data_IF_668048387635
#
_entry.id   IF_668048387635
#
_cell.length_a   1.000
_cell.length_b   1.000
_cell.length_c   1.000
_cell.angle_alpha   90.00
_cell.angle_beta   90.00
_cell.angle_gamma   90.00
#
_symmetry.space_group_name_H-M   'P 1'
#
loop_
_entity.id
_entity.type
_entity.pdbx_description
1 polymer ?
#
# COMPACT_ATOMS: atom_id res chain seq x y z
N UNK A 1 15.24 -1.56 -6.80
CA UNK A 1 14.99 -1.65 -5.42
C UNK A 1 15.40 -2.97 -4.96
N UNK A 2 16.00 -3.13 -3.69
CA UNK A 2 15.70 -4.80 -3.00
C UNK A 2 14.47 -5.10 -3.11
N UNK A 3 14.18 -6.28 -3.06
CA UNK A 3 12.55 -6.75 -2.33
C UNK A 3 12.32 -7.21 -1.24
N UNK A 4 13.33 -6.69 -0.64
CA UNK A 4 12.48 -6.23 1.28
C UNK A 4 12.66 -5.69 1.22
N UNK A 5 11.74 -5.40 2.66
CA UNK A 5 11.18 -3.84 3.27
C UNK A 5 12.16 -2.53 2.62
N UNK A 6 13.27 -2.42 2.90
CA UNK A 6 13.91 -1.22 2.86
C UNK A 6 14.27 -0.70 1.48
N UNK A 7 13.67 -1.59 -0.15
CA UNK A 7 13.29 -1.15 -1.05
C UNK A 7 12.53 -0.90 -1.97
N UNK A 8 11.07 -0.81 -0.96
CA UNK A 8 10.16 -0.15 -1.21
C UNK A 8 9.60 0.31 -0.14
N UNK A 9 9.36 0.16 1.04
CA UNK A 9 8.45 0.60 2.46
C UNK A 9 9.06 1.77 2.52
N UNK A 10 8.46 2.88 2.68
CA UNK A 10 8.97 4.09 2.85
C UNK A 10 7.97 4.63 3.81
N UNK A 11 9.00 6.17 4.56
CA UNK A 11 7.87 6.97 5.16
C UNK A 11 6.84 7.77 4.84
N UNK A 12 5.66 8.06 4.73
CA UNK A 12 4.48 8.38 3.99
C UNK A 12 3.31 9.41 5.28
N UNK A 13 3.09 10.58 4.82
CA UNK A 13 2.73 11.38 6.39
C UNK A 13 1.59 12.18 5.12
N UNK A 14 0.72 12.37 5.80
CA UNK A 14 -0.74 13.50 5.33
C UNK A 14 -1.02 14.39 6.24
N UNK A 15 -1.00 15.74 5.73
CA UNK A 15 -1.74 16.13 6.71
C UNK A 15 -2.40 17.66 6.10
N UNK A 16 -3.62 17.33 6.44
CA UNK A 16 -4.92 18.59 6.30
C UNK A 16 -5.77 19.46 6.70
N UNK A 17 -5.33 20.41 7.60
CA UNK A 17 -5.98 20.67 8.23
C UNK A 17 -7.39 21.70 8.16
N UNK A 18 -7.81 21.79 6.68
CA UNK A 18 -9.07 22.36 6.72
C UNK A 18 -9.76 21.32 6.33
N UNK A 19 -8.88 19.86 5.74
CA UNK A 19 -10.04 18.58 5.76
C UNK A 19 -10.44 17.97 7.07
N UNK A 20 -9.81 18.55 8.37
CA UNK A 20 -10.16 17.98 9.50
C UNK A 20 -8.79 16.70 9.84
N UNK A 21 -8.00 16.83 8.88
CA UNK A 21 -7.07 16.00 9.05
C UNK A 21 -5.64 16.56 10.18
N UNK A 22 -6.18 16.93 11.69
CA UNK A 22 -5.32 17.63 12.51
C UNK A 22 -4.88 16.90 13.78
N UNK A 23 -5.41 15.76 14.08
CA UNK A 23 -4.76 14.50 14.82
C UNK A 23 -3.63 14.02 14.37
N UNK A 24 -2.86 13.56 15.00
CA UNK A 24 -1.95 12.67 14.82
C UNK A 24 -2.38 11.27 14.98
N UNK A 25 -2.49 10.54 14.01
CA UNK A 25 -2.21 8.81 14.14
C UNK A 25 -1.56 8.26 13.16
N UNK A 26 -1.03 7.23 13.60
CA UNK A 26 0.00 5.89 12.65
C UNK A 26 -1.48 4.77 12.15
N UNK A 27 -1.22 4.26 10.83
CA UNK A 27 -1.75 3.75 10.35
C UNK A 27 -0.90 2.32 9.93
N UNK A 28 -1.40 1.22 10.53
CA UNK A 28 -0.70 0.10 10.94
C UNK A 28 -1.02 -1.06 9.70
N UNK A 29 -2.04 -0.52 8.60
CA UNK A 29 -2.52 -1.26 7.54
C UNK A 29 -1.48 -1.45 6.42
N UNK A 30 -1.38 -2.21 5.72
CA UNK A 30 -0.65 -2.25 4.01
C UNK A 30 -1.18 -1.63 3.06
N UNK A 31 -0.43 -0.45 2.85
CA UNK A 31 -1.27 0.53 2.10
C UNK A 31 -0.12 0.94 1.00
N UNK A 32 -0.43 1.59 -0.44
CA UNK A 32 0.44 1.58 -1.45
C UNK A 32 0.34 2.77 -2.36
N UNK A 33 0.97 2.87 -3.13
CA UNK A 33 1.02 4.59 -3.62
C UNK A 33 -0.54 4.23 -4.46
N UNK A 34 -1.09 3.28 -5.10
CA UNK A 34 -1.87 3.06 -6.24
C UNK A 34 -2.98 3.10 -5.38
N UNK A 35 -3.31 3.80 -4.35
CA UNK A 35 -4.03 4.16 -3.17
C UNK A 35 -4.05 5.51 -3.03
N UNK A 36 -3.53 6.50 -3.21
CA UNK A 36 -3.04 7.47 -3.43
C UNK A 36 -4.40 8.08 -4.54
N UNK A 37 -4.40 8.04 -5.53
CA UNK A 37 -5.19 8.32 -6.52
C UNK A 37 -6.92 8.36 -6.08
N UNK A 38 -7.47 7.48 -5.60
CA UNK A 38 -8.58 7.41 -5.59
C UNK A 38 -8.75 7.99 -4.08
N UNK A 39 -7.86 8.05 -3.25
CA UNK A 39 -8.02 9.28 -1.97
C UNK A 39 -8.09 10.13 -2.19
N UNK A 40 -7.64 10.69 -3.33
CA UNK A 40 -7.54 12.07 -3.68
C UNK A 40 -8.84 12.88 -4.61
N UNK A 41 -9.32 11.68 -5.60
CA UNK A 41 -10.37 12.07 -5.65
C UNK A 41 -11.88 12.19 -5.01
N UNK A 42 -11.56 11.11 -3.71
CA UNK A 42 -12.76 11.14 -3.00
C UNK A 42 -12.55 12.31 -1.82
N UNK A 43 -11.28 12.90 -1.48
CA UNK A 43 -11.45 14.45 -0.81
C UNK A 43 -11.36 15.28 -1.59
N UNK A 44 -11.39 15.49 -2.60
CA UNK A 44 -11.60 16.66 -3.87
C UNK A 44 -13.23 16.28 -4.16
N UNK A 45 -13.96 15.37 -3.58
CA UNK A 45 -15.16 15.52 -3.79
C UNK A 45 -15.54 14.98 -5.42
N UNK A 46 -14.98 14.87 -5.54
CA UNK A 46 -14.86 14.50 -7.53
C UNK A 46 -15.79 13.39 -7.50
N UNK A 47 -16.14 13.18 -8.53
CA UNK A 47 -16.94 11.59 -9.42
C UNK A 47 -16.14 11.22 -10.35
N UNK A 48 -15.90 9.85 -9.54
CA UNK A 48 -14.78 8.45 -10.01
C UNK A 48 -15.24 8.59 -11.35
N UNK A 49 -14.72 8.02 -12.59
CA UNK A 49 -14.47 7.99 -13.55
C UNK A 49 -15.21 7.00 -14.25
N UNK A 50 -16.29 6.71 -15.13
CA UNK A 50 -16.95 5.85 -15.44
C UNK A 50 -16.03 4.80 -16.33
N UNK A 51 -16.04 3.58 -16.29
CA UNK A 51 -15.15 2.68 -16.67
C UNK A 51 -13.63 2.31 -16.14
N UNK A 52 -12.90 3.25 -15.37
CA UNK A 52 -11.87 3.09 -14.80
C UNK A 52 -11.87 2.31 -13.61
N UNK A 53 -11.13 1.08 -13.78
CA UNK A 53 -11.10 0.00 -12.36
C UNK A 53 -9.43 0.92 -11.81
N UNK A 54 -9.91 1.33 -10.19
CA UNK A 54 -8.13 1.11 -10.18
C UNK A 54 -7.88 0.23 -9.35
N UNK A 55 -6.38 -0.43 -9.06
CA UNK A 55 -5.28 -1.14 -8.40
C UNK A 55 -5.82 -0.89 -7.16
N UNK A 56 -5.88 0.18 -6.87
CA UNK A 56 -5.61 0.56 -5.00
C UNK A 56 -7.29 0.87 -4.58
N UNK A 57 -7.17 1.17 -3.62
CA UNK A 57 -8.64 1.92 -2.64
C UNK A 57 -8.60 3.22 -1.90
N UNK A 58 -9.14 3.75 -1.38
CA UNK A 58 -9.18 5.29 -1.01
C UNK A 58 -9.21 4.91 0.76
N UNK A 59 -7.84 5.59 0.91
CA UNK A 59 -7.50 5.47 2.29
C UNK A 59 -8.14 6.59 3.09
N UNK A 60 -9.20 7.40 2.66
CA UNK A 60 -10.10 7.70 3.29
C UNK A 60 -10.79 7.81 5.02
N UNK A 61 -11.17 6.10 4.83
CA UNK A 61 -11.54 5.62 5.86
C UNK A 61 -10.50 5.35 7.18
N UNK A 62 -9.30 5.05 6.81
CA UNK A 62 -8.17 4.79 7.56
C UNK A 62 -8.09 6.36 8.11
N UNK A 63 -7.78 7.54 7.56
CA UNK A 63 -7.49 8.72 7.61
C UNK A 63 -8.48 9.17 8.36
N UNK A 64 -9.28 8.81 8.72
CA UNK A 64 -10.79 9.12 9.44
C UNK A 64 -10.72 8.40 10.79
N UNK A 65 -10.01 7.05 10.94
CA UNK A 65 -9.94 6.19 11.84
C UNK A 65 -10.78 4.74 11.93
N UNK A 66 -11.81 5.21 10.88
CA UNK A 66 -12.47 4.10 10.73
C UNK A 66 -12.04 2.33 9.73
N UNK A 67 -11.49 1.40 10.72
CA UNK A 67 -10.91 0.37 9.74
C UNK A 67 -11.55 -0.62 9.56
N UNK A 68 -12.95 -0.68 10.21
CA UNK A 68 -13.73 -1.86 10.04
C UNK A 68 -14.09 -2.30 8.63
N UNK A 69 -14.07 -1.08 7.74
CA UNK A 69 -14.12 -1.91 6.24
C UNK A 69 -12.55 -1.84 5.33
N UNK A 70 -11.55 -1.46 6.09
CA UNK A 70 -10.50 -2.08 4.96
C UNK A 70 -10.51 -3.29 4.59
N UNK A 71 -9.92 -3.38 3.29
CA UNK A 71 -10.42 -5.19 2.65
C UNK A 71 -8.62 -5.37 3.42
N UNK A 72 -9.04 -7.42 3.41
CA UNK A 72 -7.49 -8.12 3.34
C UNK A 72 -7.41 -8.05 1.66
N UNK A 73 -6.17 -7.79 1.57
CA UNK A 73 -5.60 -7.67 0.43
C UNK A 73 -4.02 -7.89 -0.31
N UNK A 74 -3.49 -8.04 -1.24
CA UNK A 74 -2.12 -8.30 -1.75
C UNK A 74 -1.50 -7.60 -2.67
N UNK A 75 -0.18 -7.22 -2.11
CA UNK A 75 0.09 -6.00 -2.62
C UNK A 75 1.38 -6.81 -3.45
N UNK A 76 1.84 -6.93 -4.56
CA UNK A 76 2.97 -7.05 -5.21
C UNK A 76 3.70 -6.32 -5.74
N UNK A 77 5.42 -6.27 -5.61
CA UNK A 77 5.86 -5.51 -5.87
C UNK A 77 6.92 -6.56 -6.38
N UNK A 78 7.55 -5.77 -7.51
CA UNK A 78 9.30 -6.30 -8.81
C UNK A 78 9.98 -5.42 -8.98
N UNK A 79 11.09 -5.82 -8.78
CA UNK A 79 12.18 -4.75 -9.67
C UNK A 79 13.60 -5.61 -10.57
N UNK A 80 12.49 -5.98 -11.83
CA UNK A 80 13.39 -6.97 -12.46
C UNK A 80 14.32 -5.83 -13.71
N UNK A 81 14.32 -4.80 -14.06
CA UNK A 81 14.81 -3.99 -15.31
C UNK A 81 15.53 -4.45 -15.91
N UNK A 82 15.15 -5.99 -16.40
CA UNK A 82 15.59 -6.74 -17.87
C UNK A 82 14.24 -6.80 -19.10
N UNK A 83 15.06 -6.99 -20.11
CA UNK A 83 13.97 -7.10 -21.20
C UNK A 83 12.52 -8.22 -20.90
N UNK A 84 13.34 -9.33 -20.46
CA UNK A 84 12.19 -10.42 -20.68
C UNK A 84 12.14 -10.99 -18.76
N UNK A 85 10.99 -10.72 -18.51
CA UNK A 85 10.76 -10.87 -17.21
C UNK A 85 10.66 -12.38 -16.34
N UNK A 86 11.61 -12.49 -15.52
CA UNK A 86 11.57 -14.21 -14.74
C UNK A 86 10.82 -14.14 -13.50
N UNK A 87 10.07 -14.98 -13.54
CA UNK A 87 9.00 -15.08 -12.56
C UNK A 87 10.30 -15.31 -11.49
N UNK A 88 9.65 -14.28 -10.08
CA UNK A 88 9.76 -14.46 -8.92
C UNK A 88 11.60 -13.88 -8.78
N UNK A 89 11.70 -13.20 -10.13
CA UNK A 89 12.96 -12.39 -9.62
C UNK A 89 12.94 -10.92 -9.07
N UNK A 90 13.46 -10.65 -7.83
CA UNK A 90 13.24 -9.52 -6.78
C UNK A 90 11.70 -9.01 -6.82
N UNK A 91 11.23 -10.41 -6.37
CA UNK A 91 9.38 -9.61 -5.93
C UNK A 91 8.87 -10.18 -4.85
N UNK A 92 8.59 -9.24 -4.14
CA UNK A 92 7.64 -9.63 -3.02
C UNK A 92 6.15 -9.55 -3.08
N UNK A 93 5.66 -10.72 -2.13
CA UNK A 93 4.11 -10.50 -2.32
C UNK A 93 3.57 -10.16 -1.18
N UNK A 94 2.83 -9.27 -0.97
CA UNK A 94 2.46 -8.86 0.92
C UNK A 94 1.16 -8.88 1.09
N UNK A 95 0.95 -9.29 2.39
CA UNK A 95 -0.07 -8.72 2.90
C UNK A 95 0.06 -8.07 4.76
N UNK A 96 -0.95 -7.71 5.31
CA UNK A 96 -0.67 -6.75 6.63
C UNK A 96 0.35 -7.42 7.35
N UNK A 97 0.13 -9.05 6.97
CA UNK A 97 1.53 -10.14 8.28
C UNK A 97 2.31 -10.47 7.52
N UNK A 98 2.16 -11.35 6.16
CA UNK A 98 3.18 -11.44 5.84
C UNK A 98 3.87 -11.16 4.60
N UNK A 99 5.25 -11.74 4.08
CA UNK A 99 5.95 -11.28 2.71
C UNK A 99 6.75 -12.53 2.19
N UNK A 100 6.08 -12.92 1.49
CA UNK A 100 6.63 -13.91 0.42
C UNK A 100 7.89 -13.47 -1.05
N UNK A 101 8.83 -13.31 -0.34
CA UNK A 101 9.95 -13.35 -0.99
C UNK A 101 10.16 -13.89 -2.72
N UNK A 102 11.28 -13.73 -3.28
CA UNK A 102 10.93 -14.43 -4.44
C UNK A 102 10.22 -15.36 -4.43
N UNK A 103 9.10 -15.92 -4.13
CA UNK A 103 8.51 -17.21 -3.55
C UNK A 103 9.33 -18.08 -3.11
N UNK A 104 10.24 -18.22 -2.31
CA UNK A 104 11.10 -18.87 -1.59
C UNK A 104 11.06 -18.65 0.00
N UNK A 105 11.03 -17.19 0.51
CA UNK A 105 11.75 -17.23 1.79
C UNK A 105 10.07 -16.44 2.27
N UNK A 106 9.24 -16.70 3.64
CA UNK A 106 7.81 -16.07 3.76
C UNK A 106 8.48 -15.54 5.05
N UNK A 107 8.05 -14.50 5.68
CA UNK A 107 8.39 -13.69 6.86
C UNK A 107 7.02 -13.13 7.37
N UNK A 108 7.05 -13.17 8.96
CA UNK A 108 5.80 -12.71 9.32
C UNK A 108 6.55 -11.32 9.98
N UNK A 109 5.96 -10.63 9.47
CA UNK A 109 6.43 -9.16 9.92
C UNK A 109 6.08 -8.50 11.18
N UNK A 110 5.26 -8.93 11.99
CA UNK A 110 4.79 -8.67 13.24
C UNK A 110 5.93 -8.90 14.19
N UNK A 111 6.59 -10.45 13.68
CA UNK A 111 7.25 -10.98 14.56
C UNK A 111 9.24 -10.86 14.15
N UNK A 112 9.26 -10.17 12.87
CA UNK A 112 10.22 -9.95 12.00
C UNK A 112 10.56 -8.85 11.41
N UNK A 113 10.83 -7.49 11.81
CA UNK A 113 10.20 -6.23 11.06
C UNK A 113 11.31 -5.83 10.35
N UNK A 114 12.46 -6.86 10.47
CA UNK A 114 13.94 -6.47 9.77
C UNK A 114 15.17 -6.76 10.61
#
# INVERSE_FOLDING_TARGET
GSEYEGGHRVPCFIRWPDGSLTGGSDIDRLTAHVDILPTLIELCGLKRPRGVKFDGDSLVQLLKGREMNWPDRTLITDSQRIEHPEKWRKSAVMTDRWRLINGKELYDIKADPG
#
